data_IF_409890572994
#
_entry.id   IF_409890572994
#
_cell.length_a   1.000
_cell.length_b   1.000
_cell.length_c   1.000
_cell.angle_alpha   90.00
_cell.angle_beta   90.00
_cell.angle_gamma   90.00
#
_symmetry.space_group_name_H-M   'P 1'
#
loop_
_entity.id
_entity.type
_entity.pdbx_description
1 polymer ?
#
# COMPACT_ATOMS: atom_id res chain seq x y z
N UNK A 1 14.81 -22.20 -1.01
CA UNK A 1 15.13 -20.68 -0.61
C UNK A 1 13.96 -19.63 -0.28
N UNK A 2 13.48 -19.32 1.20
CA UNK A 2 12.76 -18.97 1.45
C UNK A 2 12.37 -17.51 0.77
N UNK A 3 10.87 -17.27 0.21
CA UNK A 3 9.96 -16.86 -0.33
C UNK A 3 9.73 -15.52 0.30
N UNK A 4 9.40 -15.99 2.05
CA UNK A 4 8.80 -14.64 2.93
C UNK A 4 10.10 -13.87 3.25
N UNK A 5 11.49 -14.15 3.18
CA UNK A 5 12.25 -12.76 3.50
C UNK A 5 12.47 -11.48 2.26
N UNK A 6 11.92 -11.34 1.13
CA UNK A 6 12.02 -11.09 0.27
C UNK A 6 10.56 -10.38 0.06
N UNK A 7 9.55 -10.30 0.75
CA UNK A 7 7.97 -9.72 1.33
C UNK A 7 7.57 -9.41 2.13
N UNK A 8 7.49 -8.27 1.71
CA UNK A 8 6.26 -7.51 2.83
C UNK A 8 4.64 -7.96 2.32
N UNK A 9 3.91 -8.67 3.49
CA UNK A 9 2.58 -9.33 2.70
C UNK A 9 1.80 -8.42 4.50
N UNK A 10 0.46 -7.99 3.68
CA UNK A 10 0.03 -6.68 4.46
C UNK A 10 -1.76 -7.45 4.43
N UNK A 11 -2.39 -7.64 5.48
CA UNK A 11 -4.00 -8.14 5.21
C UNK A 11 -4.68 -7.08 4.72
N UNK A 12 -5.18 -6.37 3.65
CA UNK A 12 -6.33 -5.55 3.05
C UNK A 12 -6.66 -4.90 3.84
N UNK A 13 -7.76 -5.26 4.78
CA UNK A 13 -8.35 -4.81 5.98
C UNK A 13 -7.38 -3.51 6.47
N UNK A 14 -6.56 -2.98 7.04
CA UNK A 14 -5.43 -2.58 7.21
C UNK A 14 -5.53 -0.90 6.71
N UNK A 15 -5.63 -1.43 5.42
CA UNK A 15 -5.77 -0.38 4.21
C UNK A 15 -6.87 -0.39 3.23
N UNK A 16 -7.71 -1.21 2.93
CA UNK A 16 -8.94 -1.07 2.94
C UNK A 16 -10.54 -0.70 4.17
N UNK A 17 -10.18 -1.25 4.78
CA UNK A 17 -11.56 -1.36 5.76
C UNK A 17 -11.01 -0.05 7.20
N UNK A 18 -12.35 0.77 6.69
CA UNK A 18 -12.69 2.09 7.39
C UNK A 18 -12.58 1.83 9.12
N UNK A 19 -12.69 0.69 9.68
CA UNK A 19 -12.48 0.60 11.18
C UNK A 19 -10.97 0.67 11.49
N UNK A 20 -10.16 -0.12 10.71
CA UNK A 20 -9.14 -0.39 10.99
C UNK A 20 -8.07 1.26 10.45
N UNK A 21 -8.80 2.19 9.74
CA UNK A 21 -8.81 3.53 9.27
C UNK A 21 -8.59 4.74 10.25
N UNK A 22 -9.90 4.47 10.97
CA UNK A 22 -10.35 5.15 12.12
C UNK A 22 -10.17 5.66 13.19
N UNK A 23 -9.22 3.97 13.92
CA UNK A 23 -8.68 4.01 14.90
C UNK A 23 -7.23 3.98 14.87
N UNK A 24 -6.88 4.40 14.01
CA UNK A 24 -5.34 4.18 13.53
C UNK A 24 -4.88 6.16 12.99
N UNK A 25 -4.04 6.03 13.20
CA UNK A 25 -3.23 7.39 12.57
C UNK A 25 -2.98 6.78 11.16
N UNK A 26 -2.69 7.73 9.80
CA UNK A 26 -2.52 7.91 8.49
C UNK A 26 -1.26 6.83 8.18
N UNK A 27 -0.15 6.81 9.61
CA UNK A 27 1.09 6.64 9.41
C UNK A 27 1.20 4.85 9.79
N UNK A 28 0.26 4.48 10.22
CA UNK A 28 0.16 2.92 10.49
C UNK A 28 0.55 1.66 9.78
N UNK A 29 0.37 2.00 8.11
CA UNK A 29 0.44 1.10 7.55
C UNK A 29 2.03 1.33 6.73
N UNK A 30 2.49 2.37 7.12
CA UNK A 30 3.51 2.57 6.82
C UNK A 30 4.72 1.82 8.35
N UNK A 31 4.34 1.97 9.74
CA UNK A 31 5.06 1.82 10.68
C UNK A 31 5.08 0.09 10.94
N UNK A 32 3.81 -0.63 10.43
CA UNK A 32 3.54 -1.76 10.16
C UNK A 32 4.84 -2.77 9.00
N UNK A 33 4.80 -2.44 8.12
CA UNK A 33 5.59 -2.09 6.83
C UNK A 33 7.33 -2.12 7.14
N UNK A 34 7.83 -1.25 8.01
CA UNK A 34 8.83 -0.69 8.66
C UNK A 34 9.35 -1.67 9.53
N UNK A 35 8.18 -2.13 10.84
CA UNK A 35 8.43 -2.98 11.81
C UNK A 35 8.33 -4.53 10.72
N UNK A 36 8.02 -4.76 9.91
CA UNK A 36 7.98 -6.73 9.04
C UNK A 36 9.56 -6.35 8.27
N UNK A 37 10.13 -5.32 7.96
CA UNK A 37 11.02 -5.24 7.76
C UNK A 37 12.29 -5.24 9.13
N UNK A 38 12.03 -4.80 10.44
CA UNK A 38 12.88 -5.13 11.44
C UNK A 38 12.85 -6.65 12.15
N UNK A 39 12.31 -7.43 11.63
CA UNK A 39 11.70 -8.83 12.11
C UNK A 39 13.10 -9.41 11.65
N UNK A 40 13.47 -10.38 12.53
CA UNK A 40 14.49 -11.56 12.24
C UNK A 40 13.61 -13.10 11.84
N UNK A 41 14.65 -13.67 11.42
CA UNK A 41 14.02 -15.07 10.58
C UNK A 41 13.25 -16.22 11.82
N UNK A 42 13.48 -15.67 13.28
CA UNK A 42 13.11 -16.21 14.15
C UNK A 42 11.63 -15.50 14.68
N UNK A 43 11.09 -14.14 13.78
CA UNK A 43 10.15 -13.52 14.36
C UNK A 43 10.43 -12.50 15.46
N UNK A 44 11.04 -12.57 15.65
CA UNK A 44 11.71 -11.47 17.03
C UNK A 44 11.71 -9.98 16.15
N UNK A 45 11.36 -8.59 16.58
CA UNK A 45 11.11 -7.45 15.60
C UNK A 45 12.04 -6.26 17.08
N UNK A 46 12.86 -6.08 16.39
CA UNK A 46 14.31 -5.03 17.18
C UNK A 46 13.80 -3.51 16.56
N UNK A 47 13.48 -2.70 17.26
CA UNK A 47 13.54 -1.20 16.89
C UNK A 47 13.62 -0.26 17.74
N UNK A 48 14.44 0.82 17.61
CA UNK A 48 14.53 2.16 18.69
C UNK A 48 12.69 3.35 17.79
N UNK A 49 12.40 4.02 18.76
CA UNK A 49 11.37 5.05 18.29
C UNK A 49 12.07 6.41 17.64
N UNK A 50 13.64 6.12 17.92
CA UNK A 50 14.18 7.25 16.77
C UNK A 50 14.59 6.77 15.68
N UNK A 51 14.82 5.48 15.17
CA UNK A 51 14.83 4.99 14.14
C UNK A 51 13.64 5.26 13.23
N UNK A 52 12.57 4.44 13.98
CA UNK A 52 11.54 4.87 13.29
C UNK A 52 10.99 5.98 12.75
N UNK A 53 11.13 6.96 13.68
CA UNK A 53 11.00 8.20 13.47
C UNK A 53 11.87 9.15 12.19
N UNK A 54 13.34 8.71 12.35
CA UNK A 54 14.54 9.28 11.22
C UNK A 54 14.11 8.75 10.06
N UNK A 55 13.97 7.35 10.05
CA UNK A 55 13.58 6.59 8.74
C UNK A 55 12.14 7.35 8.05
N UNK A 56 11.07 7.15 8.85
CA UNK A 56 9.96 8.31 8.46
C UNK A 56 10.09 9.76 7.67
N UNK A 57 11.13 10.24 8.00
CA UNK A 57 11.98 11.47 7.22
C UNK A 57 10.96 12.76 8.26
N UNK A 58 10.85 12.07 9.73
CA UNK A 58 10.69 13.07 10.73
C UNK A 58 11.59 13.38 11.66
N UNK A 59 11.26 14.30 12.22
CA UNK A 59 12.96 14.64 13.40
C UNK A 59 11.72 14.33 15.07
N UNK A 60 12.67 13.98 15.77
CA UNK A 60 12.30 13.71 17.12
C UNK A 60 12.09 14.56 17.60
N UNK A 61 10.90 15.20 18.25
CA UNK A 61 10.47 16.44 19.20
C UNK A 61 10.19 15.67 20.26
N UNK A 62 10.07 16.44 21.46
CA UNK A 62 9.08 16.28 22.66
C UNK A 62 8.36 17.45 22.90
N UNK A 63 7.36 17.00 23.82
CA UNK A 63 5.84 17.90 24.02
C UNK A 63 4.78 16.67 23.69
N UNK A 64 3.76 18.05 24.29
CA UNK A 64 2.46 16.96 24.13
C UNK A 64 2.53 17.18 22.12
N UNK A 65 1.40 15.97 21.54
CA UNK A 65 1.03 16.27 20.52
C UNK A 65 2.19 16.44 19.66
N UNK A 66 3.54 16.47 20.01
CA UNK A 66 4.97 16.12 18.96
C UNK A 66 5.27 14.96 18.28
N UNK A 67 6.52 14.48 17.58
CA UNK A 67 6.75 13.83 16.60
C UNK A 67 6.39 12.60 17.79
N UNK A 68 7.15 12.26 18.58
CA UNK A 68 7.74 11.66 19.69
C UNK A 68 5.99 10.59 20.09
N UNK A 69 5.25 11.73 20.70
CA UNK A 69 4.08 11.25 21.39
C UNK A 69 3.23 10.34 20.30
N UNK A 70 3.19 11.02 19.34
CA UNK A 70 2.01 10.80 18.40
C UNK A 70 2.64 8.94 17.70
N UNK A 71 4.10 8.75 17.77
CA UNK A 71 4.18 7.72 17.29
C UNK A 71 4.39 6.75 18.51
N UNK A 72 3.95 7.25 19.50
CA UNK A 72 3.86 6.04 20.95
C UNK A 72 3.02 6.03 20.88
N UNK A 73 1.91 6.79 20.41
CA UNK A 73 -0.08 6.26 20.03
C UNK A 73 -0.31 5.32 18.98
N UNK A 74 0.79 5.47 18.40
CA UNK A 74 0.47 4.23 17.25
C UNK A 74 0.95 2.97 17.73
N UNK A 75 2.16 2.83 18.54
CA UNK A 75 2.79 1.42 18.81
C UNK A 75 1.92 0.70 20.07
N UNK A 76 1.32 1.94 20.78
CA UNK A 76 0.07 2.10 21.92
C UNK A 76 -0.89 1.22 21.09
N UNK A 77 -1.12 1.93 19.97
CA UNK A 77 -2.73 1.22 19.51
C UNK A 77 -2.33 -0.28 19.00
N UNK A 78 -1.56 -0.15 18.08
CA UNK A 78 -0.61 -1.88 18.05
C UNK A 78 -0.47 -2.89 18.87
N UNK A 79 -0.27 -2.67 20.50
CA UNK A 79 -0.38 -3.05 21.33
C UNK A 79 -1.29 -3.46 22.04
N UNK A 80 -2.63 -2.69 21.54
CA UNK A 80 -3.61 -3.15 22.49
C UNK A 80 -4.66 -3.81 21.32
N UNK A 81 -4.26 -3.71 20.26
CA UNK A 81 -4.93 -4.57 19.22
C UNK A 81 -4.30 -5.84 19.16
N UNK A 82 -3.07 -5.97 19.45
CA UNK A 82 -2.95 -7.73 19.89
C UNK A 82 -1.51 -7.75 18.75
N UNK A 83 -1.37 -6.59 18.01
CA UNK A 83 -0.29 -7.08 16.47
C UNK A 83 0.84 -6.37 16.95
N UNK A 84 1.57 -6.08 18.51
CA UNK A 84 2.49 -6.23 19.04
C UNK A 84 2.70 -6.49 20.25
N UNK A 85 3.68 -7.03 20.71
CA UNK A 85 3.76 -7.66 22.29
C UNK A 85 5.13 -7.15 22.61
N UNK A 86 5.37 -6.42 23.32
CA UNK A 86 6.25 -5.27 23.69
C UNK A 86 6.78 -5.92 25.20
N UNK A 87 8.25 -5.99 25.49
CA UNK A 87 8.86 -6.12 26.86
C UNK A 87 8.96 -5.14 27.77
N UNK A 88 8.69 -3.65 27.09
CA UNK A 88 8.33 -2.72 27.65
C UNK A 88 7.50 -1.39 27.98
N UNK A 89 7.29 -0.79 28.16
CA UNK A 89 6.43 0.48 28.25
C UNK A 89 6.91 1.58 27.55
N UNK A 90 6.11 1.20 26.07
CA UNK A 90 6.35 2.18 25.42
C UNK A 90 5.89 3.61 25.49
N UNK A 91 5.24 3.92 26.00
CA UNK A 91 4.70 5.62 26.43
C UNK A 91 5.53 6.32 27.45
N UNK A 92 7.09 5.30 28.17
CA UNK A 92 7.51 6.20 28.86
C UNK A 92 9.39 5.65 28.54
N UNK A 93 9.23 4.53 27.42
CA UNK A 93 11.00 4.01 27.56
C UNK A 93 11.65 5.29 26.61
N UNK A 94 13.04 5.12 26.86
CA UNK A 94 13.91 6.30 26.10
C UNK A 94 13.39 5.99 24.65
N UNK A 95 13.29 7.01 23.66
CA UNK A 95 13.29 6.91 22.28
C UNK A 95 14.67 6.23 21.68
N UNK A 96 15.57 5.85 22.00
CA UNK A 96 16.76 5.68 21.81
C UNK A 96 17.11 3.73 22.16
N UNK A 97 16.39 3.57 23.13
CA UNK A 97 15.92 2.11 23.31
C UNK A 97 15.74 1.02 22.48
N UNK A 98 16.77 -0.22 22.73
CA UNK A 98 16.56 -0.99 21.64
C UNK A 98 15.05 -1.99 22.06
N UNK A 99 13.98 -1.60 21.73
CA UNK A 99 13.17 -2.66 21.96
C UNK A 99 12.87 -3.92 21.12
N UNK A 100 12.81 -4.66 21.86
CA UNK A 100 12.67 -6.60 21.34
C UNK A 100 10.80 -6.76 21.58
N UNK A 101 10.54 -7.33 20.34
CA UNK A 101 8.51 -6.95 20.37
C UNK A 101 8.48 -8.49 19.33
N UNK A 102 7.23 -9.16 19.14
CA UNK A 102 6.40 -9.92 18.70
C UNK A 102 5.55 -9.37 17.96
N UNK A 103 6.21 -9.69 16.42
CA UNK A 103 4.70 -8.89 15.38
C UNK A 103 4.07 -10.08 15.07
N UNK A 104 2.62 -9.66 15.26
CA UNK A 104 1.38 -10.51 14.96
C UNK A 104 0.28 -10.16 14.10
N UNK A 105 0.82 -10.07 13.21
CA UNK A 105 -0.14 -9.82 11.71
C UNK A 105 -1.11 -10.79 11.71
N UNK A 106 -2.49 -9.43 12.04
CA UNK A 106 -4.09 -11.20 12.33
C UNK A 106 -4.42 -11.24 10.34
N UNK A 107 -3.54 -12.06 10.04
CA UNK A 107 -4.04 -12.47 8.37
C UNK A 107 -5.72 -13.15 8.80
N UNK A 108 -6.53 -13.10 7.89
CA UNK A 108 -7.58 -14.17 7.64
C UNK A 108 -7.30 -15.09 7.05
N UNK A 109 -7.76 -16.12 7.29
CA UNK A 109 -7.39 -17.50 6.86
C UNK A 109 -8.52 -17.82 6.92
N UNK A 110 -8.93 -18.71 5.27
CA UNK A 110 -10.08 -19.28 4.79
C UNK A 110 -10.16 -20.80 5.56
N UNK A 111 -11.11 -21.62 5.25
CA UNK A 111 -11.26 -23.27 5.67
C UNK A 111 -10.10 -24.16 5.74
N UNK A 112 -9.14 -23.68 5.17
CA UNK A 112 -7.61 -24.82 4.92
C UNK A 112 -6.65 -23.66 5.75
N UNK A 113 -6.85 -22.88 6.56
CA UNK A 113 -6.14 -22.58 7.16
C UNK A 113 -4.76 -21.63 6.03
N UNK A 114 -5.18 -21.28 4.87
CA UNK A 114 -4.44 -20.46 4.46
C UNK A 114 -4.63 -18.89 4.49
N UNK A 115 -3.64 -18.17 4.31
CA UNK A 115 -3.93 -16.63 4.48
C UNK A 115 -4.72 -16.16 3.13
N UNK A 116 -6.18 -15.59 3.55
CA UNK A 116 -7.09 -14.73 2.57
C UNK A 116 -6.73 -13.38 2.30
N UNK A 117 -7.14 -12.43 1.51
CA UNK A 117 -7.59 -10.95 1.60
C UNK A 117 -6.52 -10.53 2.16
N UNK A 118 -5.08 -10.74 1.67
CA UNK A 118 -3.76 -9.71 1.41
C UNK A 118 -3.12 -9.23 0.03
N UNK A 119 -2.11 -8.72 0.26
CA UNK A 119 -1.52 -7.85 -0.56
C UNK A 119 0.06 -8.48 -0.36
N UNK A 120 1.11 -8.49 -1.44
CA UNK A 120 2.21 -8.19 -1.39
C UNK A 120 3.21 -7.53 -1.93
N UNK A 121 4.15 -7.32 -1.34
CA UNK A 121 5.22 -5.85 -2.00
C UNK A 121 6.47 -6.25 -1.43
N UNK A 122 7.78 -6.34 -2.62
CA UNK A 122 9.01 -6.76 -2.38
C UNK A 122 9.53 -5.61 -1.12
N UNK A 123 10.75 -6.56 -0.10
CA UNK A 123 11.21 -5.45 0.50
C UNK A 123 11.85 -4.26 0.01
N UNK A 124 12.60 -4.89 -1.24
CA UNK A 124 13.04 -3.48 -2.16
C UNK A 124 12.48 -2.78 -2.73
N UNK A 125 11.19 -3.13 -3.19
CA UNK A 125 10.18 -1.46 -3.21
C UNK A 125 9.79 -0.85 -2.07
N UNK A 126 9.60 -1.67 -1.16
CA UNK A 126 9.33 -0.09 0.13
C UNK A 126 10.73 0.09 0.43
N UNK A 127 12.00 -0.03 0.61
CA UNK A 127 13.11 0.41 0.59
C UNK A 127 13.22 1.41 -0.67
N UNK A 128 12.64 1.50 -1.61
CA UNK A 128 12.80 2.55 -2.63
C UNK A 128 11.82 3.71 -1.98
N UNK A 129 11.03 3.28 -1.58
CA UNK A 129 10.16 4.57 -0.98
C UNK A 129 10.95 4.83 0.23
N UNK A 130 11.28 4.01 1.36
CA UNK A 130 12.05 4.25 2.59
C UNK A 130 13.57 5.34 2.22
N UNK A 131 13.62 4.78 1.39
CA UNK A 131 14.96 5.73 1.03
C UNK A 131 15.31 6.93 -0.18
N UNK A 132 13.70 7.18 -0.48
CA UNK A 132 13.65 8.16 -1.10
C UNK A 132 14.17 9.47 -0.53
N UNK A 133 14.65 10.57 -1.27
CA UNK A 133 14.56 11.57 -1.22
C UNK A 133 14.32 12.59 -1.63
N UNK A 134 13.04 12.39 -1.13
CA UNK A 134 12.34 13.88 -1.98
C UNK A 134 11.64 14.48 -1.03
N UNK A 135 10.68 15.78 -0.76
CA UNK A 135 9.97 16.45 0.00
C UNK A 135 8.69 15.25 0.57
N UNK A 136 7.92 14.85 -0.50
CA UNK A 136 6.89 14.36 -0.61
C UNK A 136 6.98 13.76 1.40
N UNK A 137 5.45 13.71 1.88
CA UNK A 137 5.51 12.55 2.78
C UNK A 137 5.43 11.31 3.21
N UNK A 138 6.38 10.58 3.21
CA UNK A 138 6.61 8.95 3.61
C UNK A 138 5.33 8.26 3.62
N UNK A 139 4.73 8.97 4.61
CA UNK A 139 3.25 8.15 5.13
C UNK A 139 2.50 8.25 3.59
N UNK A 140 2.42 8.91 3.60
CA UNK A 140 1.38 9.44 1.86
C UNK A 140 1.41 8.59 1.15
N UNK A 141 2.73 8.50 0.83
CA UNK A 141 3.28 8.14 -0.02
C UNK A 141 2.83 6.65 0.10
N UNK A 142 3.79 6.39 0.91
CA UNK A 142 3.24 4.34 1.14
C UNK A 142 1.71 4.21 1.30
N UNK A 143 0.82 5.10 2.06
CA UNK A 143 -0.50 4.69 1.29
C UNK A 143 -1.24 4.44 0.18
N UNK A 144 -0.89 5.82 -0.26
CA UNK A 144 -0.80 5.52 -1.92
C UNK A 144 -0.54 4.15 -2.19
N UNK A 145 0.41 4.13 -1.99
CA UNK A 145 0.97 2.84 -3.17
C UNK A 145 0.42 1.22 -2.48
N UNK A 146 0.22 1.34 -0.92
CA UNK A 146 -0.34 0.03 -0.39
C UNK A 146 -2.03 -0.13 -0.86
N UNK A 147 -2.55 1.17 -1.26
CA UNK A 147 -3.73 1.37 -1.82
C UNK A 147 -4.14 0.87 -2.84
N UNK A 148 -3.04 1.10 -3.85
CA UNK A 148 -2.96 0.61 -5.39
C UNK A 148 -2.81 -1.03 -5.31
N UNK A 149 -1.51 -1.64 -4.32
CA UNK A 149 -1.55 -2.60 -4.14
C UNK A 149 -3.04 -3.70 -3.38
N UNK A 150 -3.50 -2.95 -2.97
CA UNK A 150 -4.38 -3.88 -1.94
C UNK A 150 -5.88 -4.49 -3.22
N UNK A 151 -5.50 -3.22 -4.01
CA UNK A 151 -6.53 -3.29 -5.01
C UNK A 151 -6.70 -3.67 -6.21
N UNK A 152 -5.24 -3.63 -6.69
CA UNK A 152 -4.79 -4.94 -7.79
C UNK A 152 -5.31 -6.32 -7.88
N UNK A 153 -6.19 -6.80 -9.03
CA UNK A 153 -6.11 -8.33 -9.44
C UNK A 153 -4.89 -8.80 -9.19
N UNK A 154 -5.68 -9.98 -8.79
CA UNK A 154 -4.15 -10.83 -8.58
C UNK A 154 -4.89 -12.35 -8.79
N UNK A 155 -4.27 -12.29 -10.31
CA UNK A 155 -4.49 -14.08 -10.62
C UNK A 155 -3.81 -15.24 -9.69
N UNK A 156 -4.75 -16.09 -10.10
CA UNK A 156 -4.70 -17.38 -8.99
C UNK A 156 -3.32 -18.55 -9.46
N UNK A 157 -2.36 -18.55 -8.87
CA UNK A 157 -1.53 -19.14 -9.15
C UNK A 157 -1.50 -20.98 -9.32
N UNK A 158 -2.87 -21.07 -8.71
CA UNK A 158 -3.05 -22.20 -8.57
C UNK A 158 -3.63 -23.54 -9.90
N UNK A 159 -3.52 -22.40 -11.16
CA UNK A 159 -3.63 -22.56 -12.50
C UNK A 159 -2.37 -22.70 -13.13
N UNK A 160 -1.56 -23.91 -13.12
CA UNK A 160 -0.28 -24.09 -14.24
C UNK A 160 -0.56 -24.15 -15.27
N UNK A 161 -0.48 -22.80 -16.20
CA UNK A 161 -0.87 -22.07 -17.03
C UNK A 161 -0.62 -20.84 -17.24
N UNK A 162 0.92 -20.36 -16.96
CA UNK A 162 1.12 -18.80 -17.12
C UNK A 162 0.98 -18.37 -18.69
N UNK A 163 1.55 -19.75 -19.56
CA UNK A 163 1.57 -19.70 -20.92
C UNK A 163 0.50 -20.23 -21.94
N UNK A 164 -1.01 -20.60 -21.17
CA UNK A 164 -1.51 -21.38 -22.61
C UNK A 164 -2.42 -20.61 -22.11
N UNK A 165 -3.45 -19.34 -21.42
CA UNK A 165 -4.75 -19.00 -21.28
C UNK A 165 -4.46 -17.90 -21.34
N UNK A 166 -5.27 -16.54 -22.26
CA UNK A 166 -6.13 -15.37 -21.93
C UNK A 166 -6.27 -15.35 -20.30
N UNK A 167 -6.65 -14.11 -19.83
CA UNK A 167 -7.15 -13.62 -18.76
C UNK A 167 -6.87 -12.66 -18.64
N UNK A 168 -7.56 -11.93 -17.15
CA UNK A 168 -7.83 -10.45 -16.51
C UNK A 168 -6.49 -9.52 -16.40
N UNK A 169 -5.86 -8.69 -16.80
CA UNK A 169 -4.92 -8.20 -16.33
C UNK A 169 -4.97 -8.12 -14.47
N UNK A 170 -3.79 -7.85 -14.20
CA UNK A 170 -3.23 -7.91 -13.07
C UNK A 170 -3.19 -6.24 -12.71
N UNK A 171 -4.09 -5.69 -12.87
CA UNK A 171 -4.88 -3.77 -12.28
C UNK A 171 -5.53 -3.90 -11.64
N UNK A 172 -5.80 -2.70 -11.31
CA UNK A 172 -6.64 -2.13 -10.75
C UNK A 172 -7.18 -0.84 -11.55
N UNK A 173 -8.74 -1.32 -11.66
CA UNK A 173 -9.34 0.18 -12.68
C UNK A 173 -9.92 0.78 -11.76
N UNK A 174 -9.59 2.70 -11.79
CA UNK A 174 -10.05 3.73 -10.66
C UNK A 174 -10.24 4.95 -11.37
N UNK A 175 -10.72 6.23 -11.35
CA UNK A 175 -10.73 7.27 -11.35
C UNK A 175 -9.51 7.86 -10.34
N UNK A 176 -9.02 8.81 -10.70
CA UNK A 176 -7.76 9.52 -9.48
C UNK A 176 -8.65 10.55 -8.48
N UNK A 177 -9.92 10.72 -9.04
CA UNK A 177 -10.87 12.02 -8.01
C UNK A 177 -11.63 10.61 -6.90
N UNK A 178 -11.85 9.38 -7.23
CA UNK A 178 -12.27 8.24 -6.74
C UNK A 178 -10.98 8.11 -5.60
N UNK A 179 -9.89 7.68 -5.77
CA UNK A 179 -8.77 7.74 -5.22
C UNK A 179 -8.08 8.77 -4.34
N UNK A 180 -8.49 9.99 -4.60
CA UNK A 180 -8.44 11.26 -3.87
C UNK A 180 -9.50 11.43 -2.81
N UNK A 181 -10.63 10.91 -2.78
CA UNK A 181 -11.64 10.89 -2.11
C UNK A 181 -11.09 9.90 -0.66
N UNK A 182 -11.00 8.57 -1.27
CA UNK A 182 -10.92 7.53 0.04
C UNK A 182 -9.60 8.04 0.36
N UNK A 183 -8.79 8.51 0.19
CA UNK A 183 -7.69 8.84 0.86
C UNK A 183 -7.68 10.13 1.54
N UNK A 184 -8.96 11.22 1.02
CA UNK A 184 -9.01 12.40 1.43
C UNK A 184 -7.74 13.32 1.19
N UNK A 185 -7.30 12.91 0.20
CA UNK A 185 -6.31 13.97 -0.50
C UNK A 185 -6.86 14.50 -1.91
N UNK A 186 -6.38 16.04 -2.13
CA UNK A 186 -6.55 17.17 -3.27
C UNK A 186 -6.13 16.10 -4.42
N UNK A 187 -6.90 16.46 -5.58
CA UNK A 187 -6.45 15.79 -7.53
C UNK A 187 -5.24 16.43 -7.22
N UNK A 188 -4.25 17.70 -7.36
CA UNK A 188 -3.09 17.97 -7.38
C UNK A 188 -2.44 17.08 -6.34
N UNK A 189 -2.40 17.08 -5.09
CA UNK A 189 -1.50 16.87 -4.24
C UNK A 189 -1.55 15.18 -5.05
N UNK A 190 -2.77 14.37 -4.82
CA UNK A 190 -2.53 12.75 -5.66
C UNK A 190 -1.60 12.67 -6.94
N UNK A 191 -1.57 13.73 -7.35
CA UNK A 191 -1.13 13.47 -9.31
C UNK A 191 0.50 13.74 -8.39
N UNK A 192 1.23 14.23 -7.72
CA UNK A 192 2.69 14.94 -7.30
C UNK A 192 2.73 13.20 -7.21
N UNK A 193 2.19 12.23 -6.03
CA UNK A 193 2.23 10.89 -5.46
C UNK A 193 2.07 10.18 -6.09
N UNK A 194 1.57 10.29 -7.22
CA UNK A 194 1.52 8.75 -8.53
C UNK A 194 2.69 9.32 -9.24
N UNK A 195 3.03 10.34 -9.57
CA UNK A 195 3.97 10.53 -10.46
C UNK A 195 5.36 10.04 -10.37
N UNK A 196 5.30 10.68 -9.02
CA UNK A 196 6.91 9.90 -8.15
C UNK A 196 6.74 8.63 -7.77
N UNK A 197 5.70 8.19 -7.42
CA UNK A 197 5.99 6.32 -7.23
C UNK A 197 6.07 5.69 -8.70
N UNK A 198 5.49 6.30 -9.84
CA UNK A 198 6.13 6.09 -11.00
C UNK A 198 7.40 6.30 -11.51
N UNK A 199 7.71 7.68 -11.22
CA UNK A 199 9.45 7.62 -11.34
C UNK A 199 10.36 6.73 -10.67
N UNK A 200 9.70 5.85 -9.33
CA UNK A 200 10.94 4.81 -8.52
C UNK A 200 10.33 3.41 -8.91
N UNK A 201 9.66 3.40 -10.35
CA UNK A 201 9.13 2.19 -10.84
C UNK A 201 8.57 1.10 -10.39
N UNK A 202 7.62 1.77 -9.11
CA UNK A 202 6.80 1.25 -7.57
C UNK A 202 5.41 0.72 -8.68
N UNK A 203 4.75 1.62 -9.38
CA UNK A 203 3.59 1.67 -10.15
C UNK A 203 3.49 2.17 -11.52
N UNK A 204 3.13 1.95 -12.51
CA UNK A 204 2.53 2.65 -13.91
C UNK A 204 0.97 2.59 -13.80
N UNK A 205 0.55 3.76 -14.94
CA UNK A 205 -0.66 3.86 -15.19
C UNK A 205 -0.73 4.96 -16.48
N UNK A 206 -1.75 4.67 -16.79
CA UNK A 206 -2.71 5.08 -17.67
C UNK A 206 -4.06 4.99 -18.24
N UNK A 207 -4.53 6.15 -19.24
CA UNK A 207 -6.40 6.44 -19.33
C UNK A 207 -5.89 5.74 -21.11
N UNK A 208 -7.35 5.39 -21.56
CA UNK A 208 -8.05 5.14 -22.95
C UNK A 208 -8.39 6.65 -23.54
N UNK A 209 -8.66 7.50 -22.43
CA UNK A 209 -9.07 8.68 -23.03
C UNK A 209 -10.71 8.98 -22.76
N UNK A 210 -10.88 9.82 -23.32
CA UNK A 210 -12.75 10.03 -23.37
C UNK A 210 -13.15 8.88 -23.87
N UNK A 211 -14.53 8.72 -23.98
CA UNK A 211 -15.44 7.89 -24.41
C UNK A 211 -16.79 8.77 -24.57
N UNK A 212 -17.90 8.01 -25.43
CA UNK A 212 -18.41 8.85 -25.92
C UNK A 212 -19.73 7.50 -26.20
N UNK A 213 -20.98 7.75 -25.52
CA UNK A 213 -22.23 7.05 -26.32
C UNK A 213 -23.51 8.12 -25.86
N UNK A 214 -24.50 7.59 -26.98
CA UNK A 214 -25.33 8.80 -26.80
C UNK A 214 -25.72 10.38 -26.84
N UNK A 215 -24.50 10.93 -27.35
CA UNK A 215 -24.00 11.78 -27.22
C UNK A 215 -23.59 12.77 -25.44
N UNK A 216 -22.91 11.39 -25.04
CA UNK A 216 -22.66 11.76 -23.58
C UNK A 216 -20.99 11.46 -23.59
N UNK A 217 -20.52 12.08 -22.98
CA UNK A 217 -18.74 12.29 -23.38
C UNK A 217 -18.75 11.90 -21.70
N UNK A 218 -17.70 10.80 -21.12
CA UNK A 218 -17.06 10.66 -19.87
C UNK A 218 -15.68 10.48 -20.06
N UNK A 219 -14.58 10.57 -19.32
CA UNK A 219 -13.24 10.20 -18.84
C UNK A 219 -13.53 8.68 -18.25
N UNK A 220 -12.46 8.09 -19.26
CA UNK A 220 -12.35 6.38 -18.54
C UNK A 220 -11.66 6.36 -17.25
N UNK A 221 -12.16 4.93 -16.81
CA UNK A 221 -11.75 5.04 -15.53
C UNK A 221 -9.82 4.58 -15.92
N UNK A 222 -8.99 5.70 -15.44
CA UNK A 222 -7.23 5.11 -15.28
C UNK A 222 -7.19 3.73 -14.51
N UNK A 223 -6.26 3.24 -15.35
CA UNK A 223 -5.62 1.75 -15.30
C UNK A 223 -3.94 2.19 -14.69
N UNK A 224 -4.16 1.11 -13.84
CA UNK A 224 -3.33 1.14 -12.33
C UNK A 224 -2.42 -0.54 -12.22
N UNK A 225 -0.96 -0.31 -12.81
CA UNK A 225 -0.53 -1.98 -12.35
C UNK A 225 0.90 -1.63 -11.92
N UNK A 226 1.70 -2.60 -11.76
CA UNK A 226 3.05 -2.65 -10.96
C UNK A 226 3.88 -3.13 -12.12
N UNK A 227 3.49 -3.30 -13.68
CA UNK A 227 4.53 -3.31 -14.75
C UNK A 227 4.14 -3.03 -15.49
N UNK A 228 4.65 -2.64 -16.82
CA UNK A 228 4.46 -2.10 -17.90
C UNK A 228 3.67 -2.92 -18.44
N UNK A 229 3.96 -4.60 -18.70
CA UNK A 229 3.17 -5.45 -19.64
C UNK A 229 1.64 -5.15 -19.32
N UNK A 230 1.50 -5.75 -18.15
CA UNK A 230 0.31 -5.75 -16.83
C UNK A 230 -0.36 -4.37 -17.13
N UNK A 231 -0.12 -3.17 -17.48
CA UNK A 231 -0.65 -1.75 -17.61
C UNK A 231 -1.00 -2.00 -19.10
N UNK A 232 -0.62 -2.76 -20.50
CA UNK A 232 -0.77 -2.39 -21.78
C UNK A 232 -2.05 -3.65 -22.02
N UNK A 233 -2.44 -4.40 -20.76
CA UNK A 233 -3.17 -5.33 -21.40
C UNK A 233 -4.41 -4.99 -21.00
N UNK A 234 -4.16 -4.54 -19.11
CA UNK A 234 -5.53 -3.74 -18.66
C UNK A 234 -6.06 -2.50 -19.23
N UNK A 235 -5.27 -1.88 -20.34
CA UNK A 235 -5.87 -0.45 -21.06
C UNK A 235 -6.56 -1.37 -22.26
N UNK A 236 -5.88 -2.26 -22.69
CA UNK A 236 -6.61 -3.50 -24.10
C UNK A 236 -7.67 -3.36 -23.02
N UNK A 237 -7.88 -4.21 -22.21
CA UNK A 237 -9.35 -4.63 -21.30
C UNK A 237 -10.25 -3.61 -21.19
N UNK A 238 -9.48 -2.57 -20.60
CA UNK A 238 -10.39 -1.40 -20.71
C UNK A 238 -11.28 -1.08 -21.45
N UNK A 239 -10.28 -0.91 -22.92
CA UNK A 239 -11.16 -0.40 -24.44
C UNK A 239 -11.97 -1.76 -24.64
N UNK A 240 -12.21 -2.71 -25.01
CA UNK A 240 -12.58 -3.76 -25.24
C UNK A 240 -14.02 -3.57 -24.28
N UNK A 241 -14.05 -3.38 -22.54
CA UNK A 241 -15.03 -3.13 -21.79
C UNK A 241 -15.92 -2.13 -22.00
N UNK A 242 -15.32 -1.09 -22.64
CA UNK A 242 -16.63 -0.20 -22.92
C UNK A 242 -16.82 -0.22 -24.29
N UNK A 243 -16.08 -0.68 -25.12
CA UNK A 243 -16.82 -0.71 -26.98
C UNK A 243 -17.85 -2.14 -26.45
N UNK A 244 -17.59 -3.29 -25.81
CA UNK A 244 -19.02 -3.88 -25.57
C UNK A 244 -20.20 -3.50 -24.74
N UNK A 245 -20.20 -2.17 -24.24
CA UNK A 245 -20.95 -1.26 -23.44
C UNK A 245 -21.72 -0.49 -24.65
N UNK A 246 -21.10 -0.47 -25.75
CA UNK A 246 -21.55 0.15 -26.67
C UNK A 246 -21.09 1.67 -26.75
N UNK A 247 -20.03 1.91 -25.77
CA UNK A 247 -19.24 2.85 -25.96
C UNK A 247 -17.96 3.26 -26.87
N UNK A 248 -17.75 4.34 -27.80
CA UNK A 248 -16.83 4.65 -28.65
C UNK A 248 -15.66 5.61 -28.00
N UNK A 249 -14.60 5.07 -28.14
CA UNK A 249 -13.33 6.21 -28.23
C UNK A 249 -13.10 6.91 -28.99
N UNK A 250 -13.40 8.38 -28.50
CA UNK A 250 -13.57 9.64 -28.48
C UNK A 250 -11.67 10.12 -29.20
N UNK A 251 -11.55 9.85 -30.75
CA UNK A 251 -10.28 10.50 -30.92
C UNK A 251 -9.62 11.73 -30.62
N UNK A 252 -8.71 11.96 -30.12
CA UNK A 252 -7.91 12.77 -30.45
C UNK A 252 -7.60 14.11 -31.88
#
# INVERSE_FOLDING_TARGET
>A
MNLENEFIIIPKKIILDGDFSKDYDCKTPYVIAYLMCCCNKIGKCYFSLEDLIIKSGCKPKTGNNKTNERFRKIISGLVKEGILNLDVDISTVNINYLVRCDLNIPYELNKNSQRVNWFSLSVNNYLKILESENELNKFTLTNIYFYILARIYRRNDSINNIRITGGTAEVFWSSQNSIGKDLNLAKGTLNAYLAYLKSLNLIYYGNIGKIEKDNSIIEANNVYATNKEELKDGLKQSKYYWENQGWELVNK
#
